data_IF_624476452706
#
_entry.id   IF_624476452706
#
_cell.length_a   1.000
_cell.length_b   1.000
_cell.length_c   1.000
_cell.angle_alpha   90.00
_cell.angle_beta   90.00
_cell.angle_gamma   90.00
#
_symmetry.space_group_name_H-M   'P 1'
#
loop_
_entity.id
_entity.type
_entity.pdbx_description
1 polymer ?
#
# COMPACT_ATOMS: atom_id res chain seq x y z
N UNK A 1 26.01 29.52 21.16
CA UNK A 1 24.74 29.60 20.54
C UNK A 1 25.22 28.54 19.10
N UNK A 2 26.76 27.81 18.76
CA UNK A 2 26.48 26.27 18.20
C UNK A 2 25.22 25.88 18.29
N UNK A 3 25.35 24.85 19.48
CA UNK A 3 24.52 24.26 20.19
C UNK A 3 23.51 23.81 19.89
N UNK A 4 22.84 25.10 20.04
CA UNK A 4 21.45 25.57 19.84
C UNK A 4 20.93 25.35 18.53
N UNK A 5 21.84 25.86 17.65
CA UNK A 5 21.57 25.55 16.36
C UNK A 5 21.32 23.63 15.79
N UNK A 6 22.71 22.89 16.11
CA UNK A 6 22.08 21.49 16.16
C UNK A 6 21.42 20.61 16.57
N UNK A 7 20.49 21.30 17.81
CA UNK A 7 19.49 20.45 18.35
C UNK A 7 17.88 21.25 17.45
N UNK A 8 17.83 22.51 16.61
CA UNK A 8 16.59 22.92 16.38
C UNK A 8 16.71 21.85 14.76
N UNK A 9 18.01 21.52 13.95
CA UNK A 9 17.79 20.57 12.83
C UNK A 9 17.44 19.46 13.02
N UNK A 10 17.86 18.61 14.45
CA UNK A 10 17.25 17.45 14.62
C UNK A 10 15.97 17.13 14.70
N UNK A 11 15.22 17.77 14.90
CA UNK A 11 13.76 18.44 15.55
C UNK A 11 12.99 18.03 14.13
N UNK A 12 13.39 18.95 12.91
CA UNK A 12 13.02 19.46 11.81
C UNK A 12 12.95 17.79 11.17
N UNK A 13 13.81 16.99 10.97
CA UNK A 13 14.05 15.67 10.56
C UNK A 13 13.01 14.82 11.19
N UNK A 14 12.62 14.87 12.15
CA UNK A 14 11.71 14.08 12.97
C UNK A 14 10.80 14.08 12.70
N UNK A 15 10.23 15.62 12.13
CA UNK A 15 8.53 16.15 12.04
C UNK A 15 8.51 15.53 10.62
N UNK A 16 9.46 15.50 9.68
CA UNK A 16 9.05 15.44 8.00
C UNK A 16 9.02 13.49 8.14
N UNK A 17 9.59 12.59 8.52
CA UNK A 17 9.56 11.67 8.86
C UNK A 17 8.01 11.01 9.86
N UNK A 18 7.82 11.68 10.23
CA UNK A 18 6.36 11.58 10.39
C UNK A 18 4.72 11.69 9.70
N UNK A 19 4.91 12.39 7.99
CA UNK A 19 4.02 13.29 7.40
C UNK A 19 4.33 12.41 6.20
N UNK A 20 5.30 11.40 5.98
CA UNK A 20 5.42 10.58 4.99
C UNK A 20 4.59 9.29 4.91
N UNK A 21 4.47 8.77 6.04
CA UNK A 21 3.37 7.98 6.24
C UNK A 21 1.74 8.00 6.23
N UNK A 22 1.49 9.32 6.81
CA UNK A 22 0.04 9.44 5.93
C UNK A 22 -0.86 10.24 4.79
N UNK A 23 0.71 9.97 3.58
CA UNK A 23 -0.10 10.26 2.58
C UNK A 23 -0.46 9.12 2.08
N UNK A 24 -2.07 8.83 1.25
CA UNK A 24 -3.05 8.43 0.25
C UNK A 24 -2.14 8.12 -0.99
N UNK A 25 -2.06 6.46 -1.41
CA UNK A 25 -1.82 6.09 -2.32
C UNK A 25 -2.59 6.69 -3.75
N UNK A 26 -1.41 7.33 -4.24
CA UNK A 26 -2.49 7.81 -5.43
C UNK A 26 -3.39 7.61 -6.43
N UNK A 27 -3.07 5.66 -6.22
CA UNK A 27 -4.34 4.92 -7.27
C UNK A 27 -5.72 4.78 -6.68
N UNK A 28 -5.59 5.25 -4.69
CA UNK A 28 -6.82 5.53 -4.46
C UNK A 28 -7.97 6.77 -5.12
N UNK A 29 -6.83 7.36 -6.16
CA UNK A 29 -7.95 8.75 -6.91
C UNK A 29 -9.47 8.16 -7.70
N UNK A 30 -8.96 6.74 -8.10
CA UNK A 30 -9.67 5.73 -8.83
C UNK A 30 -10.91 5.54 -8.51
N UNK A 31 -11.09 5.18 -6.65
CA UNK A 31 -11.74 5.09 -5.77
C UNK A 31 -12.22 5.65 -5.21
N UNK A 32 -11.96 6.75 -4.65
CA UNK A 32 -12.27 8.10 -3.97
C UNK A 32 -12.37 9.36 -4.40
N UNK A 33 -13.21 10.42 -4.71
CA UNK A 33 -13.15 11.29 -4.63
C UNK A 33 -12.14 12.21 -3.70
N UNK A 34 -11.43 13.43 -4.21
CA UNK A 34 -10.21 14.26 -3.94
C UNK A 34 -10.79 14.99 -2.33
N UNK A 35 -12.10 14.67 -1.89
CA UNK A 35 -12.71 15.68 -0.97
C UNK A 35 -13.41 14.65 0.35
N UNK A 36 -13.38 13.30 -0.43
CA UNK A 36 -13.73 11.61 0.39
C UNK A 36 -11.95 11.62 0.62
N UNK A 37 -11.05 11.79 -0.01
CA UNK A 37 -9.69 11.48 0.90
C UNK A 37 -8.99 12.71 1.65
N UNK A 38 -9.91 13.62 1.63
CA UNK A 38 -9.59 14.55 2.46
C UNK A 38 -10.07 14.66 3.94
N UNK A 39 -11.01 14.22 3.68
CA UNK A 39 -11.98 14.03 5.05
C UNK A 39 -11.77 12.70 5.84
N UNK A 40 -10.85 11.72 4.77
CA UNK A 40 -10.36 10.68 5.29
C UNK A 40 -9.11 9.99 6.58
N UNK A 41 -10.19 9.61 7.71
CA UNK A 41 -8.98 9.45 8.94
C UNK A 41 -7.90 8.40 8.51
N UNK A 42 -6.86 9.02 9.80
CA UNK A 42 -5.34 8.09 9.22
C UNK A 42 -5.61 6.85 9.23
N UNK A 43 -6.42 6.21 9.83
CA UNK A 43 -6.67 5.13 10.19
C UNK A 43 -6.81 4.14 9.16
N UNK A 44 -8.15 5.03 7.98
CA UNK A 44 -8.41 4.44 6.92
C UNK A 44 -7.67 4.85 5.58
N UNK A 45 -6.45 6.09 5.57
CA UNK A 45 -5.59 6.09 4.58
C UNK A 45 -4.62 5.11 4.92
N UNK A 46 -4.14 4.52 5.92
CA UNK A 46 -2.93 3.50 6.11
C UNK A 46 -3.95 2.11 5.82
N UNK A 47 -4.92 1.63 5.88
CA UNK A 47 -5.66 0.53 5.54
C UNK A 47 -5.81 0.52 4.22
N UNK A 48 -5.88 1.81 3.69
CA UNK A 48 -6.11 1.93 2.15
C UNK A 48 -4.55 1.87 0.98
N UNK A 49 -3.52 2.32 1.84
CA UNK A 49 -2.25 2.22 1.56
C UNK A 49 -1.55 0.48 1.41
N UNK A 50 -2.50 -0.11 2.71
CA UNK A 50 -2.01 -1.69 2.65
C UNK A 50 -2.65 -2.17 1.74
N UNK A 51 -3.82 -1.77 1.33
CA UNK A 51 -4.45 -2.78 0.32
C UNK A 51 -3.85 -2.66 -0.73
N UNK A 52 -3.06 -1.82 -1.42
CA UNK A 52 -2.45 -1.11 -2.76
C UNK A 52 -1.08 -1.86 -2.55
N UNK A 53 -0.58 -1.93 -1.85
CA UNK A 53 1.48 -2.13 -1.80
C UNK A 53 1.25 -3.71 -0.90
N UNK A 54 0.74 -4.09 0.69
CA UNK A 54 1.34 -5.13 1.19
C UNK A 54 0.21 -5.97 0.97
N UNK A 55 -1.25 -6.26 0.46
CA UNK A 55 -1.86 -7.42 0.69
C UNK A 55 -1.91 -8.19 -0.38
N UNK A 56 -0.68 -8.17 -0.74
CA UNK A 56 0.04 -9.62 -1.71
C UNK A 56 1.22 -9.17 -1.77
N UNK A 57 2.01 -10.51 -2.27
CA UNK A 57 3.55 -10.84 -2.35
C UNK A 57 3.58 -10.82 -3.60
N UNK A 58 4.77 -9.57 -4.05
CA UNK A 58 5.57 -10.18 -5.09
C UNK A 58 6.42 -10.89 -5.19
N UNK A 59 6.47 -12.22 -6.08
CA UNK A 59 7.33 -13.21 -6.07
C UNK A 59 8.74 -13.08 -6.25
N UNK A 60 9.98 -13.44 -5.80
CA UNK A 60 11.18 -12.77 -5.67
C UNK A 60 11.61 -12.71 -7.33
N UNK A 61 11.60 -13.76 -8.07
CA UNK A 61 11.68 -13.85 -9.72
C UNK A 61 11.08 -12.59 -10.52
N UNK A 62 10.05 -11.55 -9.77
CA UNK A 62 9.61 -10.48 -10.85
C UNK A 62 9.56 -9.16 -9.77
N UNK A 63 10.88 -9.35 -9.02
CA UNK A 63 11.18 -7.62 -8.11
C UNK A 63 12.00 -6.43 -8.74
N UNK A 64 12.44 -7.63 -10.20
CA UNK A 64 13.43 -6.48 -10.70
C UNK A 64 12.30 -5.92 -12.29
N UNK A 65 11.41 -6.62 -12.57
CA UNK A 65 10.39 -6.63 -13.46
C UNK A 65 9.09 -5.64 -13.14
N UNK A 66 8.21 -6.09 -12.33
CA UNK A 66 7.46 -5.30 -11.25
C UNK A 66 7.31 -5.42 -9.96
N UNK A 67 6.71 -3.65 -9.99
CA UNK A 67 6.75 -2.86 -8.57
C UNK A 67 4.94 -2.81 -8.07
N UNK A 68 5.50 -2.59 -7.04
CA UNK A 68 3.70 -2.49 -6.23
C UNK A 68 2.84 -1.68 -6.90
N UNK A 69 3.41 -0.43 -7.46
CA UNK A 69 2.67 0.42 -8.24
C UNK A 69 1.82 0.16 -9.57
N UNK A 70 2.51 -0.84 -9.97
CA UNK A 70 1.69 -1.21 -11.01
C UNK A 70 0.95 -2.50 -10.96
N UNK A 71 0.21 -2.98 -10.05
CA UNK A 71 -0.69 -3.81 -9.36
C UNK A 71 -1.47 -3.42 -8.64
N UNK A 72 -3.13 -3.10 -9.01
CA UNK A 72 -3.92 -2.81 -8.25
C UNK A 72 -4.62 -3.91 -7.05
N UNK A 73 -3.86 -3.47 -5.91
CA UNK A 73 -4.14 -4.92 -4.93
C UNK A 73 -5.36 -5.00 -4.53
N UNK A 74 -6.00 -3.25 -4.60
CA UNK A 74 -7.83 -3.19 -3.87
C UNK A 74 -8.55 -4.09 -5.09
N UNK A 75 -8.56 -4.12 -6.21
CA UNK A 75 -9.55 -4.24 -7.16
C UNK A 75 -8.87 -5.74 -6.62
N UNK A 76 -7.59 -6.22 -7.17
CA UNK A 76 -7.78 -8.08 -7.08
C UNK A 76 -8.22 -8.14 -5.81
N UNK A 77 -8.64 -7.73 -4.79
CA UNK A 77 -9.48 -8.32 -3.57
C UNK A 77 -10.64 -9.21 -3.71
N UNK A 78 -11.29 -9.29 -4.43
CA UNK A 78 -12.09 -9.73 -5.48
C UNK A 78 -12.41 -11.07 -5.53
N UNK A 79 -11.16 -11.56 -5.62
CA UNK A 79 -10.53 -13.14 -6.05
C UNK A 79 -9.46 -13.18 -4.97
N UNK A 80 -10.17 -13.00 -3.80
CA UNK A 80 -9.25 -13.52 -2.04
C UNK A 80 -10.39 -14.51 -2.17
N UNK A 81 -9.73 -15.58 -0.91
CA UNK A 81 -10.03 -16.88 -0.38
C UNK A 81 -9.77 -16.54 1.21
N UNK A 82 -10.66 -16.86 1.49
CA UNK A 82 -10.82 -16.87 3.36
C UNK A 82 -9.61 -16.91 3.93
N UNK A 83 -9.26 -18.36 3.95
CA UNK A 83 -7.85 -18.83 4.30
C UNK A 83 -6.63 -19.49 4.20
N UNK A 84 -6.84 -19.10 2.48
CA UNK A 84 -5.64 -19.38 1.60
C UNK A 84 -5.35 -18.10 0.54
N UNK A 85 -3.58 -18.20 0.23
CA UNK A 85 -3.42 -17.46 -0.57
C UNK A 85 -3.73 -17.62 -2.30
N UNK A 86 -3.76 -17.00 -2.68
CA UNK A 86 -3.93 -17.21 -4.26
C UNK A 86 -3.05 -16.81 -4.88
N UNK A 87 -2.28 -17.08 -5.99
CA UNK A 87 -2.15 -16.86 -7.21
C UNK A 87 -2.70 -16.00 -8.39
N UNK A 88 -2.59 -15.20 -8.73
CA UNK A 88 -3.18 -14.33 -9.84
C UNK A 88 -2.75 -13.73 -10.88
N UNK A 89 -2.30 -13.78 -11.97
CA UNK A 89 -1.93 -13.41 -12.99
C UNK A 89 -1.86 -11.58 -12.93
N UNK A 90 -1.15 -11.45 -13.70
CA UNK A 90 -1.44 -9.85 -14.12
C UNK A 90 -1.00 -9.24 -15.09
N UNK A 91 -2.08 -8.86 -16.06
CA UNK A 91 -1.83 -7.95 -17.16
C UNK A 91 -1.42 -6.67 -16.65
N UNK A 92 -0.21 -6.21 -17.32
CA UNK A 92 0.71 -5.53 -17.22
C UNK A 92 0.23 -4.43 -18.69
N UNK A 93 -0.50 -3.10 -17.93
CA UNK A 93 -1.13 -2.85 -18.86
C UNK A 93 0.05 -2.04 -20.47
N UNK A 94 1.22 -1.93 -19.59
CA UNK A 94 2.15 -1.22 -20.27
C UNK A 94 3.50 -1.94 -21.28
N UNK A 95 3.58 -2.94 -21.04
CA UNK A 95 4.35 -4.22 -21.96
C UNK A 95 3.55 -4.41 -23.04
N UNK A 96 3.78 -4.00 -24.21
CA UNK A 96 3.03 -4.28 -25.43
C UNK A 96 3.34 -5.91 -25.67
N UNK A 97 1.80 -6.19 -25.64
CA UNK A 97 1.17 -7.35 -26.11
C UNK A 97 2.28 -8.89 -26.08
N UNK A 98 2.60 -9.29 -24.72
CA UNK A 98 2.69 -11.05 -24.42
C UNK A 98 2.03 -10.62 -23.23
N UNK A 99 1.13 -11.96 -23.14
CA UNK A 99 0.51 -12.42 -22.13
C UNK A 99 1.76 -12.47 -20.83
N UNK A 100 1.75 -11.50 -19.60
CA UNK A 100 2.82 -11.27 -19.20
C UNK A 100 2.32 -12.27 -18.02
N UNK A 101 3.14 -14.07 -17.97
CA UNK A 101 3.30 -14.57 -17.11
C UNK A 101 3.19 -14.31 -15.63
N UNK A 102 3.59 -13.34 -15.13
CA UNK A 102 3.90 -12.43 -14.39
C UNK A 102 2.63 -12.67 -13.28
N UNK A 103 2.59 -12.95 -11.73
CA UNK A 103 1.92 -13.46 -11.27
C UNK A 103 1.91 -12.52 -9.38
N UNK A 104 1.25 -12.28 -9.14
CA UNK A 104 1.26 -12.07 -7.20
C UNK A 104 0.40 -13.11 -6.67
N UNK A 105 0.60 -12.86 -5.35
CA UNK A 105 0.04 -13.93 -4.44
C UNK A 105 -0.45 -13.43 -3.35
N UNK A 106 -1.75 -13.02 -3.63
CA UNK A 106 -2.73 -12.32 -2.83
C UNK A 106 -2.85 -13.29 -1.24
N UNK A 107 -2.93 -12.34 -0.82
CA UNK A 107 -3.09 -12.43 0.73
C UNK A 107 -4.38 -13.27 0.91
N UNK A 108 -4.85 -14.02 1.73
CA UNK A 108 -6.11 -14.28 2.10
C UNK A 108 -6.89 -13.21 2.81
N UNK A 109 -8.08 -13.40 3.10
CA UNK A 109 -9.15 -12.57 3.82
C UNK A 109 -8.63 -12.75 5.34
N UNK A 110 -8.31 -13.57 6.00
CA UNK A 110 -7.90 -13.43 7.45
C UNK A 110 -6.56 -13.06 7.38
N UNK A 111 -5.33 -13.28 6.83
CA UNK A 111 -4.28 -11.99 6.95
C UNK A 111 -4.72 -10.77 6.96
N UNK A 112 -5.31 -9.99 5.64
CA UNK A 112 -5.68 -8.49 5.80
C UNK A 112 -6.73 -8.40 6.74
N UNK A 113 -7.50 -8.83 6.84
CA UNK A 113 -8.40 -8.69 8.49
C UNK A 113 -7.15 -8.03 9.46
N UNK A 114 -6.66 -9.17 10.02
CA UNK A 114 -5.61 -9.48 11.13
C UNK A 114 -4.56 -7.60 10.78
N UNK A 115 -4.00 -7.73 9.56
CA UNK A 115 -3.46 -6.50 9.53
C UNK A 115 -4.21 -4.97 9.54
N UNK A 116 -5.25 -5.10 8.92
CA UNK A 116 -6.19 -3.86 9.04
C UNK A 116 -6.74 -3.87 10.58
N UNK A 117 -6.83 -4.86 11.01
CA UNK A 117 -7.46 -4.68 12.55
C UNK A 117 -6.36 -4.16 13.41
N UNK A 118 -5.01 -4.75 12.94
CA UNK A 118 -3.51 -3.85 13.62
C UNK A 118 -3.44 -2.02 13.28
N UNK A 119 -3.57 -2.15 11.85
CA UNK A 119 -3.66 -0.69 12.02
C UNK A 119 -4.32 0.13 12.44
N UNK A 120 -5.77 -0.28 12.43
CA UNK A 120 -6.73 0.45 13.20
C UNK A 120 -6.83 0.43 14.93
N UNK A 121 -5.95 -0.74 15.29
CA UNK A 121 -5.59 -0.15 16.48
C UNK A 121 -4.95 0.48 17.16
N UNK A 122 -3.59 0.69 16.28
CA UNK A 122 -2.37 1.45 16.77
C UNK A 122 -2.69 2.90 16.38
N UNK A 123 -3.83 3.39 15.36
CA UNK A 123 -4.04 4.70 15.25
C UNK A 123 -5.59 5.22 15.64
N UNK A 124 -6.23 4.82 17.04
CA UNK A 124 -7.39 5.23 17.46
C UNK A 124 -6.97 5.56 18.89
#
# INVERSE_FOLDING_TARGET
MKHIFAFIFLIICTLSYSQEKTQIDKRALNYYSEQEIKEMPVSKILQTNYLFRDSYIIPDEFKQSLNSENVDGFKLGAFRKEKERVKINIDIEKEEKITSNKYVILLSYEEVDKALNEIKAKNQ
#
